data_IF_534022420386
#
_entry.id   IF_534022420386
#
_cell.length_a   1.000
_cell.length_b   1.000
_cell.length_c   1.000
_cell.angle_alpha   90.00
_cell.angle_beta   90.00
_cell.angle_gamma   90.00
#
_symmetry.space_group_name_H-M   'P 1'
#
loop_
_entity.id
_entity.type
_entity.pdbx_description
1 polymer ?
#
# COMPACT_ATOMS: atom_id res chain seq x y z
N UNK A 1 -10.55 -4.82 -0.12
CA UNK A 1 -9.78 -4.17 1.26
C UNK A 1 -8.68 -3.38 0.45
N UNK A 2 -8.82 -1.74 1.18
CA UNK A 2 -8.17 -0.90 0.95
C UNK A 2 -6.39 -0.60 1.31
N UNK A 3 -5.38 -1.01 0.63
CA UNK A 3 -4.44 -0.42 1.22
C UNK A 3 -3.82 0.89 1.23
N UNK A 4 -3.50 1.27 2.57
CA UNK A 4 -2.99 2.78 2.61
C UNK A 4 -1.75 2.97 2.86
N UNK A 5 -1.10 3.54 2.01
CA UNK A 5 0.16 3.44 1.68
C UNK A 5 0.74 5.13 2.08
N UNK A 6 2.03 5.07 2.74
CA UNK A 6 2.49 6.47 2.85
C UNK A 6 3.99 6.27 2.87
N UNK A 7 4.63 7.20 1.75
CA UNK A 7 6.31 7.14 1.68
C UNK A 7 6.96 7.81 2.67
N UNK A 8 7.94 7.63 3.00
CA UNK A 8 8.60 8.59 3.89
C UNK A 8 10.19 8.25 3.58
N UNK A 9 11.29 9.11 3.93
CA UNK A 9 12.61 9.24 4.06
C UNK A 9 13.06 7.58 4.65
N UNK A 10 12.44 7.12 5.55
CA UNK A 10 12.87 6.07 6.18
C UNK A 10 11.07 5.60 7.13
N UNK A 11 11.57 4.68 7.60
CA UNK A 11 10.70 4.10 8.90
C UNK A 11 10.84 4.77 10.12
N UNK A 12 9.64 5.32 10.70
CA UNK A 12 9.92 6.25 12.16
C UNK A 12 9.72 5.35 12.90
N UNK A 13 10.39 6.15 14.22
CA UNK A 13 11.00 5.30 15.78
C UNK A 13 9.87 5.61 16.55
N UNK A 14 9.93 4.77 17.51
CA UNK A 14 8.75 4.76 18.46
C UNK A 14 8.66 6.10 18.95
N UNK A 15 7.40 6.78 18.95
CA UNK A 15 7.19 8.26 19.36
C UNK A 15 7.63 9.17 18.25
N UNK A 16 8.08 9.07 17.44
CA UNK A 16 8.51 9.94 16.12
C UNK A 16 7.55 10.09 15.30
N UNK A 17 7.42 11.56 14.80
CA UNK A 17 6.37 11.85 13.79
C UNK A 17 6.98 12.54 12.50
N UNK A 18 7.12 11.71 11.65
CA UNK A 18 7.65 12.18 10.21
C UNK A 18 6.60 12.88 9.30
N UNK A 19 7.30 13.56 8.56
CA UNK A 19 6.64 14.51 7.06
C UNK A 19 7.11 13.08 5.96
N UNK A 20 6.07 12.76 5.22
CA UNK A 20 6.37 11.99 4.35
C UNK A 20 6.23 12.76 2.99
N UNK A 21 7.03 11.63 2.19
CA UNK A 21 6.70 12.59 0.85
C UNK A 21 5.83 12.49 -0.12
N UNK A 22 4.56 11.07 0.27
CA UNK A 22 3.25 10.70 -0.50
C UNK A 22 2.62 10.15 0.19
N UNK A 23 1.35 10.40 0.13
CA UNK A 23 0.13 9.02 0.30
C UNK A 23 -0.68 8.31 -0.85
N UNK A 24 -1.08 7.36 -0.60
CA UNK A 24 -1.94 6.94 -1.56
C UNK A 24 -2.62 5.85 -1.15
N UNK A 25 -4.00 5.66 -1.66
CA UNK A 25 -5.02 4.10 -2.14
C UNK A 25 -5.03 3.84 -2.85
N UNK A 26 -4.65 2.44 -2.36
CA UNK A 26 -5.12 1.63 -3.34
C UNK A 26 -5.73 0.04 -3.38
N UNK A 27 -6.43 -0.44 -4.56
CA UNK A 27 -7.09 -1.82 -4.06
C UNK A 27 -6.18 -2.88 -3.82
N UNK A 28 -6.47 -3.25 -2.83
CA UNK A 28 -5.55 -4.52 -2.49
C UNK A 28 -6.46 -5.36 -1.89
N UNK A 29 -5.79 -6.48 -1.05
CA UNK A 29 -6.64 -8.19 -0.19
C UNK A 29 -6.07 -8.93 -1.56
N UNK A 30 -5.52 -10.35 -0.42
CA UNK A 30 -5.30 -11.52 -1.79
C UNK A 30 -6.33 -12.24 -2.20
N UNK A 31 -7.73 -12.42 -1.99
CA UNK A 31 -8.55 -12.54 -2.99
C UNK A 31 -8.55 -11.61 -4.16
N UNK A 32 -8.57 -10.31 -4.26
CA UNK A 32 -8.68 -9.58 -5.11
C UNK A 32 -7.75 -9.63 -6.04
N UNK A 33 -6.08 -9.42 -5.18
CA UNK A 33 -5.11 -9.51 -6.12
C UNK A 33 -5.14 -10.70 -7.08
N UNK A 34 -5.09 -11.99 -6.36
CA UNK A 34 -5.49 -12.77 -7.04
C UNK A 34 -6.70 -13.71 -8.06
N UNK A 35 -7.62 -12.36 -8.39
CA UNK A 35 -8.94 -12.83 -9.55
C UNK A 35 -8.17 -11.89 -10.33
N UNK A 36 -7.88 -10.92 -10.31
CA UNK A 36 -7.22 -8.90 -11.18
C UNK A 36 -5.95 -10.69 -12.00
N UNK A 37 -5.17 -11.33 -11.17
CA UNK A 37 -4.15 -11.96 -11.74
C UNK A 37 -4.35 -13.10 -12.56
N UNK A 38 -5.66 -14.04 -12.23
CA UNK A 38 -6.14 -14.83 -12.99
C UNK A 38 -6.67 -14.64 -14.28
N UNK A 39 -7.53 -13.01 -14.22
CA UNK A 39 -8.15 -12.41 -15.38
C UNK A 39 -6.94 -11.72 -16.49
N UNK A 40 -5.75 -11.66 -15.70
CA UNK A 40 -5.05 -11.02 -16.89
C UNK A 40 -4.13 -12.03 -18.05
N UNK A 41 -4.33 -13.34 -16.99
CA UNK A 41 -3.79 -14.65 -17.93
C UNK A 41 -4.48 -15.30 -19.06
N UNK A 42 -5.20 -14.07 -19.65
CA UNK A 42 -5.62 -14.43 -21.08
C UNK A 42 -4.87 -14.19 -21.80
#
# INVERSE_FOLDING_TARGET
>A
MFDLVARAPRRPKTGETLIGDSFGMFIGGKGANQAIAASRLN
#
